data_IF_322384750530
#
_entry.id   IF_322384750530
#
_cell.length_a   1.000
_cell.length_b   1.000
_cell.length_c   1.000
_cell.angle_alpha   90.00
_cell.angle_beta   90.00
_cell.angle_gamma   90.00
#
_symmetry.space_group_name_H-M   'P 1'
#
loop_
_entity.id
_entity.type
_entity.pdbx_description
1 polymer ?
#
# COMPACT_ATOMS: atom_id res chain seq x y z
N UNK A 1 20.26 3.88 24.47
CA UNK A 1 19.16 3.14 22.85
C UNK A 1 19.53 4.61 21.93
N UNK A 2 20.37 4.23 20.90
CA UNK A 2 20.30 5.50 19.98
C UNK A 2 18.18 5.53 19.05
N UNK A 3 18.48 6.70 19.09
CA UNK A 3 17.03 6.94 18.17
C UNK A 3 16.98 5.97 17.19
N UNK A 4 15.79 5.43 16.86
CA UNK A 4 15.39 4.64 15.41
C UNK A 4 15.52 5.84 14.30
N UNK A 5 16.60 5.17 13.51
CA UNK A 5 16.41 5.47 11.93
C UNK A 5 15.71 6.21 11.04
N UNK A 6 15.64 7.56 10.72
CA UNK A 6 14.27 8.26 9.89
C UNK A 6 13.98 7.73 8.85
N UNK A 7 14.26 6.82 8.05
CA UNK A 7 13.60 5.54 7.23
C UNK A 7 12.41 4.61 7.86
N UNK A 8 13.08 4.50 8.99
CA UNK A 8 12.34 3.04 9.81
C UNK A 8 11.29 3.97 10.52
N UNK A 9 11.36 5.13 10.93
CA UNK A 9 9.90 6.17 11.88
C UNK A 9 9.19 6.20 10.64
N UNK A 10 9.79 6.68 8.91
CA UNK A 10 9.02 6.99 8.10
C UNK A 10 7.85 5.89 7.73
N UNK A 11 8.85 4.46 7.10
CA UNK A 11 8.27 3.38 7.00
C UNK A 11 7.12 3.13 7.84
N UNK A 12 7.43 3.06 9.27
CA UNK A 12 6.66 2.25 9.89
C UNK A 12 5.14 2.89 10.41
N UNK A 13 5.64 4.33 9.91
CA UNK A 13 4.31 5.61 10.46
C UNK A 13 3.10 5.05 8.69
N UNK A 14 3.97 5.17 7.94
CA UNK A 14 3.23 5.05 6.42
C UNK A 14 2.08 3.71 6.60
N UNK A 15 3.40 2.69 6.87
CA UNK A 15 2.54 1.20 7.26
C UNK A 15 1.04 1.26 8.00
N UNK A 16 1.75 2.00 9.60
CA UNK A 16 0.54 2.37 10.43
C UNK A 16 -0.73 2.99 9.37
N UNK A 17 -0.54 4.11 9.01
CA UNK A 17 -1.23 4.57 8.45
C UNK A 17 -1.88 4.30 7.19
N UNK A 18 -2.01 3.36 6.37
CA UNK A 18 -1.94 3.04 5.02
C UNK A 18 -2.85 1.79 5.57
N UNK A 19 -3.04 0.90 6.66
CA UNK A 19 -3.61 -0.20 7.13
C UNK A 19 -5.15 0.65 8.10
N UNK A 20 -4.63 1.66 8.40
CA UNK A 20 -5.41 2.21 9.04
C UNK A 20 -6.93 3.00 8.36
N UNK A 21 -6.50 3.31 7.12
CA UNK A 21 -7.28 3.66 6.39
C UNK A 21 -7.71 2.38 5.17
N UNK A 22 -7.07 1.64 5.16
CA UNK A 22 -7.63 0.18 4.59
C UNK A 22 -8.61 -0.53 5.43
N UNK A 23 -8.56 -0.71 6.81
CA UNK A 23 -9.57 -1.11 7.22
C UNK A 23 -10.59 -0.04 7.76
N UNK A 24 -10.73 0.93 7.59
CA UNK A 24 -11.93 2.16 8.32
C UNK A 24 -12.35 2.54 6.76
N UNK A 25 -12.23 3.02 6.09
CA UNK A 25 -12.13 3.96 4.66
C UNK A 25 -11.75 4.08 3.62
N UNK A 26 -11.70 2.93 2.87
CA UNK A 26 -10.58 2.63 1.88
C UNK A 26 -10.85 3.63 0.56
N UNK A 27 -12.13 4.66 0.64
CA UNK A 27 -12.31 5.68 -0.04
C UNK A 27 -10.93 6.67 -0.01
N UNK A 28 -9.89 7.00 1.37
CA UNK A 28 -9.34 7.64 1.82
C UNK A 28 -7.77 7.07 1.28
N UNK A 29 -7.58 6.25 0.49
CA UNK A 29 -6.77 5.71 0.56
C UNK A 29 -5.94 6.34 -0.89
N UNK A 30 -6.65 6.87 -1.63
CA UNK A 30 -6.19 8.26 -2.65
C UNK A 30 -5.63 8.96 -2.22
N UNK A 31 -5.20 9.25 -0.84
CA UNK A 31 -4.33 10.33 -0.55
C UNK A 31 -3.05 10.03 0.04
N UNK A 32 -2.89 9.19 -0.05
CA UNK A 32 -1.08 8.51 -0.06
C UNK A 32 -0.57 7.90 -1.70
N UNK A 33 -1.45 8.03 -2.72
CA UNK A 33 -0.65 8.04 -3.74
C UNK A 33 -1.44 9.35 -4.87
N UNK A 34 -0.20 9.34 -5.96
CA UNK A 34 -0.21 9.40 -7.11
C UNK A 34 -0.77 9.41 -8.47
N UNK A 35 -0.80 10.12 -9.24
CA UNK A 35 -1.37 9.69 -10.90
C UNK A 35 -0.45 9.03 -11.27
N UNK A 36 0.77 9.28 -11.41
CA UNK A 36 2.27 8.39 -12.15
C UNK A 36 2.13 6.91 -10.69
N UNK A 37 1.69 6.28 -9.89
CA UNK A 37 1.81 5.64 -8.96
C UNK A 37 1.29 3.89 -9.44
N UNK A 38 2.02 3.05 -8.92
CA UNK A 38 1.79 1.82 -9.78
C UNK A 38 1.13 0.68 -8.60
N UNK A 39 0.00 0.07 -8.48
CA UNK A 39 -0.23 -1.22 -7.94
C UNK A 39 -0.01 -2.21 -8.87
N UNK A 40 0.45 -3.43 -8.19
CA UNK A 40 0.42 -4.56 -8.78
C UNK A 40 -0.38 -5.56 -7.73
N UNK A 41 -1.70 -5.88 -8.32
CA UNK A 41 -2.41 -6.66 -7.27
C UNK A 41 -2.81 -8.39 -7.24
N UNK A 42 -2.07 -8.99 -7.01
CA UNK A 42 -2.26 -10.89 -7.28
C UNK A 42 -1.73 -10.62 -8.73
N UNK A 43 -0.60 -10.03 -9.34
CA UNK A 43 -0.35 -10.46 -10.50
C UNK A 43 -0.56 -9.02 -11.34
N UNK A 44 -1.95 -8.56 -11.38
CA UNK A 44 -2.53 -7.37 -11.93
C UNK A 44 -2.44 -5.92 -12.20
N UNK A 45 -2.04 -5.34 -13.00
CA UNK A 45 -1.25 -3.89 -12.73
C UNK A 45 -2.08 -2.77 -12.77
N UNK A 46 -2.45 -1.99 -11.81
CA UNK A 46 -3.53 -0.80 -12.36
C UNK A 46 -2.18 0.39 -12.07
N UNK A 47 -2.55 1.56 -13.28
CA UNK A 47 -2.08 2.52 -12.76
C UNK A 47 -2.52 4.10 -12.80
N UNK A 48 -2.05 4.68 -11.66
CA UNK A 48 -2.84 6.15 -11.48
C UNK A 48 -3.60 5.69 -9.94
N UNK A 49 -3.92 7.12 -9.27
CA UNK A 49 -4.67 7.04 -8.13
C UNK A 49 -6.57 6.49 -8.56
N UNK A 50 -7.12 6.87 -9.47
CA UNK A 50 -8.44 6.01 -9.42
C UNK A 50 -8.15 5.01 -10.25
N UNK A 51 -7.31 4.02 -10.78
CA UNK A 51 -7.27 2.71 -11.09
C UNK A 51 -7.03 1.73 -9.42
N UNK A 52 -6.10 2.50 -9.05
CA UNK A 52 -5.85 1.70 -7.56
C UNK A 52 -6.84 1.64 -6.58
N UNK A 53 -7.26 3.05 -5.79
CA UNK A 53 -8.65 3.09 -5.22
C UNK A 53 -9.79 2.35 -5.43
N UNK A 54 -10.45 2.51 -7.47
CA UNK A 54 -11.19 1.14 -7.60
C UNK A 54 -11.03 -0.30 -7.45
N UNK A 55 -9.75 -0.64 -7.51
CA UNK A 55 -9.67 -2.10 -6.97
C UNK A 55 -9.37 -2.06 -5.55
N UNK A 56 -8.67 -1.64 -4.95
CA UNK A 56 -8.94 -1.80 -3.48
C UNK A 56 -9.91 -2.21 -2.74
N UNK A 57 -11.50 -0.96 -2.98
CA UNK A 57 -12.43 -0.98 -2.27
C UNK A 57 -13.25 -2.25 -2.64
N UNK A 58 -12.77 -3.01 -3.11
CA UNK A 58 -13.75 -4.26 -3.88
C UNK A 58 -12.65 -5.78 -3.25
N UNK A 59 -13.00 -6.28 -2.23
CA UNK A 59 -12.57 -7.38 -1.69
C UNK A 59 -13.80 -7.84 -0.10
N UNK A 60 -14.25 -8.97 -0.49
CA UNK A 60 -15.16 -9.90 0.64
C UNK A 60 -14.41 -11.01 1.19
N UNK A 61 -13.10 -10.92 0.55
CA UNK A 61 -12.21 -12.01 0.66
C UNK A 61 -11.81 -12.98 2.38
N UNK A 62 -11.92 -14.18 2.27
CA UNK A 62 -11.44 -14.64 3.96
C UNK A 62 -10.10 -14.16 4.34
N UNK A 63 -9.85 -14.38 5.28
CA UNK A 63 -8.51 -13.70 6.27
C UNK A 63 -7.25 -14.47 6.36
N UNK A 64 -6.62 -14.12 5.03
CA UNK A 64 -5.63 -15.06 4.73
C UNK A 64 -3.94 -14.22 4.84
N UNK A 65 -3.15 -14.69 5.48
CA UNK A 65 -1.70 -14.18 5.21
C UNK A 65 -1.48 -13.38 3.81
N UNK A 66 -0.68 -12.14 3.69
CA UNK A 66 -0.03 -12.09 2.74
C UNK A 66 1.29 -11.25 2.84
N UNK A 67 1.82 -10.60 1.42
CA UNK A 67 3.24 -9.64 1.20
C UNK A 67 2.91 -8.73 0.37
N UNK A 68 3.05 -7.27 1.14
CA UNK A 68 2.92 -6.50 0.22
C UNK A 68 4.32 -5.78 0.53
N UNK A 69 4.73 -4.42 -0.44
CA UNK A 69 5.79 -3.65 -0.26
C UNK A 69 5.48 -2.68 -1.12
N UNK A 70 5.84 -1.50 -0.55
CA UNK A 70 5.51 0.07 -0.98
C UNK A 70 7.08 0.73 -0.79
N UNK A 71 6.88 1.24 -2.14
CA UNK A 71 7.87 2.10 -2.44
C UNK A 71 7.63 3.90 -2.33
N UNK A 72 8.47 4.61 -1.14
CA UNK A 72 7.79 5.69 -1.08
C UNK A 72 8.58 6.90 -1.53
N UNK A 73 7.91 8.21 -2.24
CA UNK A 73 8.91 9.65 -2.55
C UNK A 73 8.50 10.22 -1.92
N UNK A 74 9.77 11.37 -1.27
CA UNK A 74 9.34 12.45 -0.93
C UNK A 74 9.13 13.53 -2.09
N UNK A 75 7.95 14.23 -2.22
CA UNK A 75 7.34 14.72 -3.61
C UNK A 75 6.25 16.32 -2.33
N UNK A 76 7.12 17.42 -2.86
CA UNK A 76 6.42 18.50 -2.11
C UNK A 76 6.77 18.58 -0.77
N UNK A 77 7.70 17.77 0.25
CA UNK A 77 7.82 18.19 1.38
C UNK A 77 6.48 16.46 2.11
N UNK A 78 5.66 15.76 1.47
CA UNK A 78 4.84 14.61 1.45
C UNK A 78 5.54 13.13 1.42
N UNK A 79 5.48 12.62 1.96
CA UNK A 79 5.67 11.01 1.49
C UNK A 79 4.69 10.78 0.97
N UNK A 80 4.71 9.89 -0.60
CA UNK A 80 3.91 9.54 -1.26
C UNK A 80 4.51 7.84 -1.66
N UNK A 81 3.18 7.00 -1.80
CA UNK A 81 3.48 5.97 -2.03
C UNK A 81 3.49 5.45 -4.44
N UNK A 82 4.81 5.63 -4.60
CA UNK A 82 4.54 4.96 -6.25
C UNK A 82 4.86 3.96 -6.64
N UNK A 83 4.85 2.89 -5.60
CA UNK A 83 4.76 1.44 -5.85
C UNK A 83 4.35 1.05 -4.96
N UNK A 84 3.07 0.07 -5.34
CA UNK A 84 2.69 -1.35 -4.54
C UNK A 84 2.52 -2.14 -4.73
N UNK A 85 3.03 -3.51 -4.37
CA UNK A 85 2.69 -4.49 -4.73
C UNK A 85 2.51 -5.71 -3.52
N UNK A 86 1.38 -6.28 -3.90
CA UNK A 86 0.65 -7.36 -2.72
C UNK A 86 0.36 -8.57 -3.82
N UNK A 87 0.36 -9.77 -2.85
CA UNK A 87 0.83 -10.71 -2.64
C UNK A 87 -0.10 -11.24 -1.49
N UNK A 88 -1.07 -12.60 -1.92
CA UNK A 88 -1.40 -13.24 -1.08
C UNK A 88 -0.57 -14.30 -0.87
N UNK A 89 -0.26 -14.94 0.64
CA UNK A 89 0.25 -15.90 1.14
C UNK A 89 -0.01 -17.56 0.83
N UNK A 90 -0.60 -17.49 -0.52
CA UNK A 90 -0.86 -18.92 -0.69
C UNK A 90 -0.07 -19.74 -1.12
N UNK A 91 0.28 -21.07 -0.53
CA UNK A 91 1.10 -21.98 -0.33
C UNK A 91 0.56 -22.80 -1.53
N UNK A 92 1.49 -22.93 -2.82
CA UNK A 92 1.34 -24.46 -3.33
C UNK A 92 1.81 -25.08 -2.97
N UNK A 93 1.07 -26.16 -1.76
CA UNK A 93 1.12 -27.55 -1.40
C UNK A 93 1.02 -28.15 -3.05
N UNK A 94 1.99 -28.66 -3.67
CA UNK A 94 1.82 -29.27 -4.33
C UNK A 94 2.13 -30.39 -4.19
#
# INVERSE_FOLDING_TARGET
>A
MGDQPLWEQIGSSFVQHYYHLFDSDRSQLGTIYIDESCLTWEGQQFQGKKAIVGKLIVDDDPVMGFHQSFLLKNINSAWVCTNDMFRLAIHNFG
#
